data_IF_135613786371
#
_entry.id   IF_135613786371
#
_cell.length_a   1.000
_cell.length_b   1.000
_cell.length_c   1.000
_cell.angle_alpha   90.00
_cell.angle_beta   90.00
_cell.angle_gamma   90.00
#
_symmetry.space_group_name_H-M   'P 1'
#
loop_
_entity.id
_entity.type
_entity.pdbx_description
1 polymer ?
#
# COMPACT_ATOMS: atom_id res chain seq x y z
N UNK A 1 -6.33 7.92 12.82
CA UNK A 1 -6.12 8.90 11.86
C UNK A 1 -6.85 8.45 10.55
N UNK A 2 -7.79 9.20 10.15
CA UNK A 2 -7.81 9.03 8.50
C UNK A 2 -7.43 9.55 7.87
N UNK A 3 -7.40 9.53 6.52
CA UNK A 3 -6.91 10.56 5.68
C UNK A 3 -7.93 11.84 5.41
N UNK A 4 -7.12 13.07 5.42
CA UNK A 4 -8.30 14.28 5.31
C UNK A 4 -8.98 14.40 3.60
N UNK A 5 -8.33 13.86 2.99
CA UNK A 5 -8.85 13.23 1.95
C UNK A 5 -8.45 12.42 1.04
N UNK A 6 -9.46 11.80 0.47
CA UNK A 6 -9.12 10.71 -0.61
C UNK A 6 -9.64 10.73 -2.11
N UNK A 7 -8.90 11.46 -3.10
CA UNK A 7 -9.05 11.89 -4.12
C UNK A 7 -8.80 10.88 -4.76
N UNK A 8 -9.67 10.29 -6.10
CA UNK A 8 -9.65 9.89 -7.22
C UNK A 8 -10.63 9.53 -7.97
N UNK A 9 -11.70 8.82 -8.40
CA UNK A 9 -12.56 8.83 -9.13
C UNK A 9 -14.10 9.06 -8.10
N UNK A 10 -14.68 9.35 -9.27
CA UNK A 10 -16.29 9.49 -8.88
C UNK A 10 -17.08 8.19 -8.45
N UNK A 11 -17.97 8.36 -7.13
CA UNK A 11 -18.66 7.05 -7.20
C UNK A 11 -20.25 7.31 -7.45
N UNK A 12 -20.69 6.80 -8.34
CA UNK A 12 -22.45 6.47 -8.25
C UNK A 12 -22.81 6.03 -6.61
N UNK A 13 -24.66 6.03 -7.04
CA UNK A 13 -25.44 5.86 -5.45
C UNK A 13 -25.17 4.66 -4.44
N UNK A 14 -24.51 3.65 -5.72
CA UNK A 14 -24.01 2.16 -5.51
C UNK A 14 -22.65 1.81 -5.00
N UNK A 15 -21.82 3.30 -4.98
CA UNK A 15 -20.39 3.19 -4.92
C UNK A 15 -19.73 2.57 -5.71
N UNK A 16 -19.85 2.35 -6.71
CA UNK A 16 -19.30 1.65 -7.56
C UNK A 16 -18.79 3.05 -8.45
N UNK A 17 -17.84 3.14 -9.00
CA UNK A 17 -16.80 3.44 -9.83
C UNK A 17 -17.06 4.00 -11.21
N UNK A 18 -17.43 5.53 -11.40
CA UNK A 18 -18.46 6.01 -12.60
C UNK A 18 -17.14 6.96 -13.69
N UNK A 19 -16.10 7.02 -13.11
CA UNK A 19 -15.19 7.43 -13.84
C UNK A 19 -13.43 7.06 -12.87
N UNK A 20 -12.68 6.81 -13.92
CA UNK A 20 -11.44 6.66 -13.62
C UNK A 20 -10.41 8.14 -13.65
N UNK A 21 -9.69 8.19 -12.77
CA UNK A 21 -8.84 9.94 -12.72
C UNK A 21 -8.42 10.19 -13.98
N UNK A 22 -9.07 11.93 -13.79
CA UNK A 22 -8.74 12.57 -15.03
C UNK A 22 -7.40 12.10 -15.46
N UNK A 23 -7.20 12.41 -16.56
CA UNK A 23 -5.79 12.32 -17.76
C UNK A 23 -4.83 13.26 -17.15
N UNK A 24 -3.69 12.64 -16.87
CA UNK A 24 -2.80 13.52 -16.09
C UNK A 24 -2.74 13.72 -14.80
N UNK A 25 -3.57 12.79 -13.91
CA UNK A 25 -3.49 13.01 -12.56
C UNK A 25 -3.39 11.38 -12.24
N UNK A 26 -2.81 11.10 -10.66
CA UNK A 26 -2.74 9.67 -10.20
C UNK A 26 -4.03 9.33 -10.05
N UNK A 27 -4.22 7.56 -9.81
CA UNK A 27 -5.54 7.65 -9.42
C UNK A 27 -6.27 7.35 -8.34
N UNK A 28 -5.21 8.07 -7.24
CA UNK A 28 -5.40 7.81 -5.76
C UNK A 28 -4.76 8.72 -4.76
N UNK A 29 -5.13 9.82 -4.31
CA UNK A 29 -4.68 10.14 -3.33
C UNK A 29 -4.75 10.15 -1.94
N UNK A 30 -4.18 9.54 -1.06
CA UNK A 30 -4.18 9.80 0.83
C UNK A 30 -3.34 11.09 1.18
N UNK A 31 -4.00 11.48 1.07
CA UNK A 31 -3.61 12.89 2.43
C UNK A 31 -3.70 12.83 4.01
N UNK A 32 -2.56 12.59 4.28
CA UNK A 32 -2.02 12.96 5.59
C UNK A 32 -1.63 13.81 6.39
N UNK A 33 -1.56 14.17 7.43
CA UNK A 33 -1.14 15.32 7.96
C UNK A 33 0.39 15.81 7.75
N UNK A 34 1.08 14.91 8.08
CA UNK A 34 2.65 14.30 8.14
C UNK A 34 3.51 13.83 6.34
N UNK A 35 2.71 13.16 5.95
CA UNK A 35 2.84 12.63 4.48
C UNK A 35 1.55 12.56 3.49
N UNK A 36 1.95 11.94 2.38
CA UNK A 36 0.90 11.77 1.18
C UNK A 36 1.76 10.65 0.78
N UNK A 37 0.46 10.09 0.40
CA UNK A 37 0.54 8.73 -0.45
C UNK A 37 -0.53 8.77 -1.69
N UNK A 38 0.29 8.51 -2.42
CA UNK A 38 -0.02 8.54 -4.40
C UNK A 38 -0.19 7.10 -4.59
N UNK A 39 -0.96 6.82 -4.79
CA UNK A 39 -1.36 5.06 -5.30
C UNK A 39 -1.82 5.50 -7.13
N UNK A 40 -0.81 4.26 -7.59
CA UNK A 40 -1.04 4.22 -9.27
C UNK A 40 -1.84 2.25 -9.65
N UNK A 41 -2.89 2.18 -10.07
CA UNK A 41 -3.10 0.69 -9.90
C UNK A 41 -3.95 0.73 -11.71
N UNK A 42 -3.29 -0.52 -11.94
CA UNK A 42 -3.20 -0.99 -12.98
C UNK A 42 -3.35 -2.67 -13.16
N UNK A 43 -3.89 -2.80 -14.16
CA UNK A 43 -4.43 -4.44 -14.25
C UNK A 43 -3.31 -4.98 -15.89
N UNK A 44 -2.52 -4.07 -16.17
CA UNK A 44 -1.60 -4.62 -17.40
C UNK A 44 -0.67 -5.78 -16.21
N UNK A 45 -0.92 -6.91 -17.84
CA UNK A 45 0.02 -8.13 -17.49
C UNK A 45 1.35 -7.83 -18.91
N UNK A 46 1.24 -7.29 -19.39
CA UNK A 46 2.14 -6.52 -20.49
C UNK A 46 3.47 -6.39 -19.80
N UNK A 47 4.54 -7.01 -20.98
CA UNK A 47 5.53 -6.77 -21.13
C UNK A 47 6.07 -5.35 -21.26
N UNK A 48 5.37 -4.21 -21.99
CA UNK A 48 5.30 -3.41 -22.17
C UNK A 48 5.09 -2.32 -21.01
N UNK A 49 4.57 -2.93 -19.94
CA UNK A 49 4.52 -2.34 -18.25
C UNK A 49 5.09 -0.71 -17.97
N UNK A 50 6.40 -1.08 -18.34
CA UNK A 50 7.36 0.18 -17.94
C UNK A 50 7.34 1.24 -19.07
N UNK A 51 7.01 0.94 -20.52
CA UNK A 51 7.40 2.18 -21.27
C UNK A 51 5.72 2.68 -21.14
N UNK A 52 4.55 1.87 -20.88
CA UNK A 52 2.81 2.28 -20.44
C UNK A 52 2.98 3.22 -19.20
N UNK A 53 3.67 2.32 -18.09
CA UNK A 53 3.66 2.79 -16.47
C UNK A 53 4.63 3.66 -15.72
N UNK A 54 5.55 3.71 -16.77
CA UNK A 54 7.21 4.02 -15.93
C UNK A 54 7.25 5.49 -15.84
N UNK A 55 6.61 6.20 -16.79
CA UNK A 55 6.82 7.67 -17.40
C UNK A 55 5.79 8.48 -16.43
N UNK A 56 4.32 7.93 -16.86
CA UNK A 56 3.09 8.53 -16.11
C UNK A 56 3.01 8.46 -14.39
N UNK A 57 3.51 6.72 -13.91
CA UNK A 57 3.79 7.00 -12.75
C UNK A 57 4.99 7.83 -11.93
N UNK A 58 6.29 8.16 -12.74
CA UNK A 58 7.02 9.14 -12.07
C UNK A 58 6.64 10.47 -11.98
N UNK A 59 5.88 11.40 -12.82
CA UNK A 59 5.13 12.61 -13.26
C UNK A 59 4.11 12.69 -12.54
N UNK A 60 3.16 11.76 -11.92
CA UNK A 60 2.41 11.91 -11.27
C UNK A 60 2.91 11.93 -9.73
N UNK A 61 3.67 11.75 -9.42
CA UNK A 61 4.60 11.24 -8.01
C UNK A 61 5.03 12.88 -7.98
N UNK A 62 5.90 12.72 -8.94
CA UNK A 62 6.61 14.21 -9.21
C UNK A 62 6.00 15.65 -8.99
N UNK A 63 4.78 15.20 -9.65
CA UNK A 63 4.07 16.58 -9.83
C UNK A 63 3.32 16.93 -8.10
N UNK A 64 3.18 15.63 -7.45
CA UNK A 64 2.69 15.58 -6.24
C UNK A 64 3.84 16.29 -5.14
N UNK A 65 4.92 16.10 -5.24
CA UNK A 65 5.89 16.13 -4.66
C UNK A 65 6.32 17.86 -4.93
N UNK A 66 6.02 18.31 -5.99
CA UNK A 66 6.20 19.90 -6.20
C UNK A 66 4.64 20.35 -5.51
N UNK A 67 4.04 19.49 -5.16
CA UNK A 67 2.28 20.05 -4.82
C UNK A 67 2.70 20.15 -3.00
N UNK A 68 2.75 18.76 -2.39
CA UNK A 68 2.83 19.06 -0.90
C UNK A 68 4.12 19.65 -0.50
N UNK A 69 4.02 19.99 0.61
CA UNK A 69 5.25 20.61 1.53
C UNK A 69 5.50 19.61 2.66
N UNK A 70 5.12 18.25 2.34
CA UNK A 70 5.41 17.04 2.95
C UNK A 70 6.00 15.95 1.91
N UNK A 71 6.41 14.56 3.06
CA UNK A 71 6.96 13.80 2.32
C UNK A 71 5.84 12.90 1.03
N UNK A 72 5.94 12.55 -0.04
CA UNK A 72 5.10 12.34 -1.00
C UNK A 72 5.67 10.53 -1.43
N UNK A 73 5.22 9.63 -0.86
CA UNK A 73 4.96 8.33 -1.35
C UNK A 73 4.28 8.20 -2.23
N UNK A 74 4.79 6.99 -3.59
CA UNK A 74 4.21 6.35 -4.51
C UNK A 74 4.07 4.84 -4.53
N UNK A 75 2.81 4.62 -4.39
CA UNK A 75 2.92 3.29 -4.37
C UNK A 75 2.44 2.87 -5.66
N UNK A 76 2.59 1.88 -6.57
CA UNK A 76 2.42 1.52 -7.74
C UNK A 76 2.02 -0.41 -7.36
N UNK A 77 0.40 -0.26 -8.13
CA UNK A 77 0.17 -1.66 -7.81
C UNK A 77 -0.30 -2.07 -9.39
N UNK A 78 -0.14 -3.54 -9.43
CA UNK A 78 -0.27 -4.03 -11.05
C UNK A 78 -0.75 -5.90 -10.25
N UNK A 79 -1.07 -6.38 -11.74
CA UNK A 79 -1.62 -7.94 -11.40
C UNK A 79 0.13 -8.42 -11.18
N UNK A 80 1.00 -7.92 -11.94
CA UNK A 80 2.18 -8.60 -11.94
C UNK A 80 3.21 -7.28 -12.10
N UNK A 81 4.49 -6.99 -11.84
CA UNK A 81 5.75 -6.30 -11.93
C UNK A 81 6.57 -6.63 -12.93
N UNK A 82 6.48 -5.92 -14.04
CA UNK A 82 7.58 -6.21 -14.56
C UNK A 82 9.13 -5.78 -14.03
N UNK A 83 10.39 -6.43 -14.31
CA UNK A 83 11.24 -6.25 -13.92
C UNK A 83 11.71 -5.09 -14.25
N UNK A 84 11.68 -4.56 -15.23
CA UNK A 84 11.89 -2.99 -16.21
C UNK A 84 11.39 -1.77 -15.32
N UNK A 85 9.78 -2.22 -15.43
CA UNK A 85 9.36 -1.48 -14.09
C UNK A 85 9.62 -1.30 -12.89
N UNK A 86 10.20 -2.34 -12.17
CA UNK A 86 10.65 -2.29 -10.84
C UNK A 86 11.83 -1.25 -10.91
N UNK A 87 13.09 -1.73 -12.17
CA UNK A 87 14.39 -1.07 -12.19
C UNK A 87 14.28 0.51 -12.42
N UNK A 88 13.24 1.02 -12.86
CA UNK A 88 12.37 2.73 -13.42
C UNK A 88 12.51 2.50 -12.05
N UNK A 89 11.69 2.23 -11.05
CA UNK A 89 10.92 2.70 -10.01
C UNK A 89 12.57 2.76 -8.47
N UNK A 90 13.25 1.36 -8.82
CA UNK A 90 14.53 1.46 -7.79
C UNK A 90 15.29 2.78 -8.44
N UNK A 91 15.79 3.45 -9.31
CA UNK A 91 16.40 4.35 -9.55
C UNK A 91 15.31 5.66 -9.20
N UNK A 92 14.56 5.85 -9.57
CA UNK A 92 13.72 6.98 -8.59
C UNK A 92 14.34 8.10 -9.30
N UNK A 93 14.58 8.53 -10.35
CA UNK A 93 15.10 9.41 -10.70
C UNK A 93 14.30 10.00 -12.00
N UNK A 94 14.33 11.43 -11.48
CA UNK A 94 13.50 12.35 -12.26
C UNK A 94 13.54 14.36 -12.18
N UNK A 95 13.64 14.28 -13.44
CA UNK A 95 14.17 15.76 -13.54
C UNK A 95 12.93 16.49 -13.66
N UNK A 96 11.73 17.20 -12.68
CA UNK A 96 10.87 18.05 -12.86
C UNK A 96 11.58 19.54 -14.01
N UNK A 97 10.34 19.87 -13.99
CA UNK A 97 10.01 21.71 -14.87
C UNK A 97 11.50 22.41 -14.79
N UNK A 98 12.63 22.78 -15.26
CA UNK A 98 13.69 23.55 -15.14
C UNK A 98 14.66 22.55 -14.13
N UNK A 99 14.74 21.24 -15.19
CA UNK A 99 15.98 20.53 -14.77
C UNK A 99 16.01 20.02 -13.58
N UNK A 100 14.98 20.52 -12.67
CA UNK A 100 15.24 20.09 -11.20
C UNK A 100 15.32 18.62 -11.28
N UNK A 101 16.34 18.20 -10.30
CA UNK A 101 16.99 16.41 -10.10
C UNK A 101 15.60 16.39 -8.76
N UNK A 102 14.89 14.82 -8.76
CA UNK A 102 14.01 14.63 -8.21
C UNK A 102 14.32 12.74 -7.54
N UNK A 103 14.10 12.72 -6.77
CA UNK A 103 14.12 11.45 -6.31
C UNK A 103 12.66 10.97 -5.60
N UNK A 104 12.15 10.11 -6.47
CA UNK A 104 11.11 9.70 -6.27
C UNK A 104 10.96 8.60 -5.66
N UNK A 105 10.08 8.11 -4.76
CA UNK A 105 9.91 6.79 -3.36
C UNK A 105 8.92 6.39 -3.78
N UNK A 106 9.02 5.43 -4.62
CA UNK A 106 7.91 4.34 -5.35
C UNK A 106 8.26 2.84 -5.19
N UNK A 107 6.92 2.50 -4.60
CA UNK A 107 7.10 0.56 -4.23
C UNK A 107 6.25 0.00 -5.19
N UNK A 108 6.51 -0.58 -5.74
CA UNK A 108 5.95 -1.65 -6.90
C UNK A 108 5.53 -2.70 -5.89
N UNK A 109 4.11 -2.81 -5.83
CA UNK A 109 3.45 -3.82 -5.46
C UNK A 109 2.60 -5.29 -6.23
N UNK A 110 2.77 -5.98 -6.22
CA UNK A 110 1.28 -6.84 -6.93
C UNK A 110 0.50 -6.29 -6.27
N UNK A 111 -1.31 -6.92 -7.05
CA UNK A 111 -2.32 -6.52 -6.26
C UNK A 111 -2.49 -7.74 -5.45
N UNK A 112 -1.77 -9.13 -5.43
CA UNK A 112 -2.23 -10.27 -4.55
C UNK A 112 -0.76 -9.91 -3.28
N UNK A 113 0.28 -8.88 -3.38
CA UNK A 113 0.79 -8.33 -2.00
C UNK A 113 0.38 -7.82 -1.40
N UNK A 114 -0.66 -6.48 -2.08
CA UNK A 114 -1.51 -5.41 -1.24
C UNK A 114 -2.27 -6.37 -0.90
N UNK A 115 -3.37 -6.62 -1.34
CA UNK A 115 -4.51 -7.68 -0.67
C UNK A 115 -4.13 -7.81 0.28
N UNK A 116 -3.11 -9.08 0.46
CA UNK A 116 -2.77 -9.99 1.36
C UNK A 116 -2.28 -9.03 2.96
N UNK A 117 -1.87 -8.22 2.41
CA UNK A 117 -0.89 -6.94 4.22
C UNK A 117 -2.39 -6.04 4.47
N UNK A 118 -3.45 -5.80 3.19
CA UNK A 118 -4.42 -4.82 3.39
C UNK A 118 -5.51 -5.74 4.57
N UNK A 119 -5.78 -6.94 4.01
CA UNK A 119 -6.37 -8.06 4.88
C UNK A 119 -6.37 -8.29 6.14
N UNK A 120 -5.01 -8.76 6.23
CA UNK A 120 -4.66 -8.88 7.51
C UNK A 120 -4.45 -7.88 8.29
N UNK A 121 -3.98 -6.35 7.97
CA UNK A 121 -4.44 -5.05 8.57
C UNK A 121 -6.10 -4.84 8.90
N UNK A 122 -6.50 -4.79 8.14
CA UNK A 122 -8.24 -4.84 9.12
C UNK A 122 -8.06 -6.17 10.05
N UNK A 123 -8.43 -7.64 9.41
CA UNK A 123 -8.62 -8.16 9.99
C UNK A 123 -7.97 -8.30 11.62
N UNK A 124 -7.29 -7.73 11.62
CA UNK A 124 -6.28 -7.31 13.25
C UNK A 124 -6.85 -5.78 13.76
N UNK A 125 -7.90 -5.31 13.23
CA UNK A 125 -7.98 -3.53 13.68
C UNK A 125 -6.91 -3.14 13.61
N UNK A 126 -5.74 -3.38 13.03
CA UNK A 126 -4.25 -2.19 13.49
C UNK A 126 -4.28 -1.51 12.06
N UNK A 127 -5.74 -1.19 11.23
CA UNK A 127 -5.24 -0.46 10.09
C UNK A 127 -5.38 0.69 10.46
N UNK A 128 -3.76 1.37 10.10
CA UNK A 128 -3.41 2.61 9.85
C UNK A 128 -2.78 3.72 9.26
N UNK A 129 -2.35 4.68 8.94
CA UNK A 129 -1.68 4.86 7.65
C UNK A 129 -0.25 4.73 8.32
N UNK A 130 -0.04 5.23 9.09
CA UNK A 130 1.52 4.66 9.97
C UNK A 130 2.17 3.57 9.39
N UNK A 131 1.24 2.21 9.31
CA UNK A 131 1.48 0.93 9.33
C UNK A 131 2.27 0.89 7.81
N UNK A 132 1.17 1.60 6.95
CA UNK A 132 1.10 1.63 5.27
C UNK A 132 2.34 2.26 5.02
N UNK A 133 2.79 3.64 5.59
CA UNK A 133 4.22 4.30 5.73
C UNK A 133 5.31 3.36 5.72
N UNK A 134 5.37 2.87 6.94
CA UNK A 134 6.08 1.99 7.20
C UNK A 134 6.63 0.80 6.43
N UNK A 135 5.48 0.16 6.30
CA UNK A 135 6.05 -0.94 4.58
C UNK A 135 6.65 -0.66 3.67
N UNK A 136 6.05 1.17 2.88
CA UNK A 136 7.05 1.92 1.95
C UNK A 136 8.52 1.80 2.65
N UNK A 137 8.81 2.59 3.77
CA UNK A 137 9.93 2.83 3.93
C UNK A 137 10.57 1.39 4.11
N UNK A 138 10.12 0.37 4.87
CA UNK A 138 11.15 -0.81 5.15
C UNK A 138 11.13 -1.11 3.48
N UNK A 139 10.31 -1.63 2.29
CA UNK A 139 10.88 -1.55 0.88
C UNK A 139 11.97 -0.93 0.33
N UNK A 140 11.78 0.39 0.52
CA UNK A 140 12.38 1.21 -0.29
C UNK A 140 13.96 1.18 0.53
N UNK A 141 14.37 0.37 2.05
CA UNK A 141 15.40 0.75 2.45
C UNK A 141 16.88 -0.10 2.07
N UNK A 142 16.39 -1.16 0.78
CA UNK A 142 17.24 -1.90 0.17
C UNK A 142 17.32 -1.55 -1.50
N UNK A 143 16.51 -0.75 -1.76
CA UNK A 143 16.07 -0.37 -3.39
C UNK A 143 17.69 0.15 -3.90
N UNK A 144 18.81 0.58 -2.98
CA UNK A 144 19.74 1.34 -3.49
C UNK A 144 21.11 0.05 -3.76
N UNK A 145 20.67 -1.02 -2.95
CA UNK A 145 21.77 -2.09 -2.65
C UNK A 145 21.50 -3.66 -3.68
N UNK A 146 20.36 -3.33 -3.93
CA UNK A 146 19.37 -4.80 -4.69
C UNK A 146 19.16 -4.39 -6.22
N UNK A 147 19.66 -5.17 -7.10
CA UNK A 147 19.19 -5.46 -8.43
C UNK A 147 17.90 -5.45 -8.44
N UNK A 148 16.93 -5.08 -9.48
CA UNK A 148 15.40 -5.06 -9.46
C UNK A 148 15.14 -6.60 -9.38
N UNK A 149 15.21 -7.85 -9.91
CA UNK A 149 15.03 -8.96 -8.95
C UNK A 149 15.01 -9.19 -7.89
N UNK A 150 16.11 -9.31 -7.11
CA UNK A 150 16.43 -8.90 -5.87
C UNK A 150 15.23 -8.39 -5.21
N UNK A 151 15.53 -6.94 -5.22
CA UNK A 151 14.42 -5.88 -4.85
C UNK A 151 13.00 -6.53 -4.65
N UNK A 152 12.57 -6.65 -5.77
CA UNK A 152 11.28 -7.20 -5.85
C UNK A 152 11.15 -8.42 -4.74
N UNK A 153 11.97 -9.46 -4.82
CA UNK A 153 11.72 -10.77 -3.41
C UNK A 153 12.07 -10.13 -2.27
N UNK A 154 12.66 -8.54 -2.33
CA UNK A 154 12.94 -8.19 -0.67
C UNK A 154 11.52 -7.54 0.14
N UNK A 155 10.90 -7.00 -1.42
CA UNK A 155 9.73 -6.55 -1.07
C UNK A 155 8.24 -7.58 -0.74
N UNK A 156 8.65 -8.90 -1.22
CA UNK A 156 7.71 -9.94 -1.42
C UNK A 156 7.96 -10.64 0.32
N UNK A 157 9.04 -10.53 0.58
CA UNK A 157 9.74 -11.54 1.96
C UNK A 157 9.45 -10.12 2.69
N UNK A 158 9.30 -8.78 2.82
CA UNK A 158 8.81 -7.45 3.79
C UNK A 158 7.22 -7.12 4.01
N UNK A 159 6.67 -7.60 2.76
CA UNK A 159 5.50 -7.94 2.61
C UNK A 159 4.81 -9.20 3.54
N UNK A 160 5.17 -10.29 3.93
CA UNK A 160 5.06 -11.86 3.63
C UNK A 160 5.75 -11.26 5.41
N UNK A 161 6.50 -11.04 6.12
CA UNK A 161 6.74 -10.47 7.41
C UNK A 161 6.01 -10.06 7.97
N UNK A 162 5.72 -8.62 7.83
CA UNK A 162 4.36 -7.37 8.22
C UNK A 162 3.16 -8.53 8.58
N UNK A 163 2.62 -9.08 7.53
CA UNK A 163 1.46 -9.69 7.30
C UNK A 163 1.44 -11.00 8.74
N UNK A 164 2.66 -11.71 8.89
CA UNK A 164 3.21 -12.55 10.00
C UNK A 164 3.37 -11.84 10.98
N UNK A 165 4.13 -10.65 11.39
CA UNK A 165 3.92 -9.18 12.38
C UNK A 165 2.62 -9.19 12.99
N UNK A 166 1.72 -8.75 11.90
CA UNK A 166 0.40 -8.51 12.56
C UNK A 166 -0.16 -9.70 12.91
N UNK A 167 -0.56 -10.82 12.65
CA UNK A 167 -1.13 -11.69 12.75
C UNK A 167 -0.53 -12.62 13.69
N UNK A 168 0.57 -12.33 14.08
CA UNK A 168 1.23 -13.14 15.11
C UNK A 168 0.74 -12.13 16.64
N UNK A 169 0.86 -11.03 16.40
CA UNK A 169 0.58 -9.44 17.40
C UNK A 169 -0.41 -9.60 17.84
N UNK A 170 -1.36 -10.49 17.46
CA UNK A 170 -3.15 -11.00 17.66
C UNK A 170 -2.97 -12.09 18.53
N UNK A 171 -2.72 -13.28 18.12
CA UNK A 171 -2.39 -14.70 19.28
C UNK A 171 -1.77 -14.37 20.26
N UNK A 172 -0.85 -13.04 20.65
CA UNK A 172 -0.23 -13.08 21.67
C UNK A 172 -0.90 -12.17 22.49
N UNK A 173 -2.19 -11.08 21.81
CA UNK A 173 -2.72 -10.19 22.98
C UNK A 173 -4.57 -10.96 23.38
N UNK A 174 -4.70 -11.56 22.64
CA UNK A 174 -5.68 -12.57 22.58
C UNK A 174 -5.72 -13.77 23.29
N UNK A 175 -4.26 -14.30 23.60
CA UNK A 175 -3.44 -15.04 25.14
C UNK A 175 -3.65 -14.21 26.56
N UNK A 176 -3.26 -12.81 26.54
CA UNK A 176 -3.53 -12.76 27.73
C UNK A 176 -4.79 -12.11 27.84
N UNK A 177 -5.93 -11.45 27.37
CA UNK A 177 -7.30 -11.79 27.58
C UNK A 177 -8.36 -12.57 27.51
N UNK A 178 -7.40 -13.69 27.68
CA UNK A 178 -8.39 -14.86 27.95
C UNK A 178 -9.66 -14.64 29.21
N UNK A 179 -10.67 -14.89 29.46
CA UNK A 179 -11.22 -14.34 30.99
C UNK A 179 -11.14 -15.06 31.73
N UNK A 180 -10.01 -15.35 32.82
CA UNK A 180 -10.14 -15.60 34.17
C UNK A 180 -12.03 -15.78 34.30
N UNK A 181 -11.88 -17.39 33.98
CA UNK A 181 -13.43 -17.79 34.57
C UNK A 181 -12.82 -17.92 36.18
N UNK A 182 -13.78 -17.61 36.77
CA UNK A 182 -13.32 -17.72 38.61
C UNK A 182 -13.80 -19.04 38.66
N UNK A 183 -12.82 -19.67 39.47
CA UNK A 183 -13.00 -21.35 39.52
C UNK A 183 -14.34 -21.45 40.68
N UNK A 184 -15.34 -21.87 39.77
CA UNK A 184 -16.76 -21.97 40.64
C UNK A 184 -17.96 -21.49 39.48
N UNK A 185 -17.60 -21.14 38.22
CA UNK A 185 -18.57 -20.57 37.67
C UNK A 185 -18.81 -21.47 36.69
N UNK A 186 -21.00 -21.67 37.06
CA UNK A 186 -21.24 -22.74 36.31
C UNK A 186 -22.18 -21.95 34.95
N UNK A 187 -21.27 -22.37 33.68
CA UNK A 187 -21.73 -21.99 32.45
C UNK A 187 -22.99 -22.67 31.95
N UNK A 188 -23.98 -21.93 31.64
CA UNK A 188 -25.40 -22.66 31.52
C UNK A 188 -25.11 -22.48 30.00
N UNK A 189 -24.81 -23.47 29.19
CA UNK A 189 -25.30 -23.68 27.61
C UNK A 189 -26.64 -23.26 27.02
N UNK A 190 -27.24 -22.38 26.32
CA UNK A 190 -28.36 -22.12 26.05
C UNK A 190 -28.28 -22.71 24.22
N UNK A 191 -28.69 -24.22 24.60
CA UNK A 191 -28.70 -25.02 23.21
C UNK A 191 -29.70 -24.15 22.15
N UNK A 192 -30.00 -23.12 20.96
CA UNK A 192 -30.45 -22.65 20.60
C UNK A 192 -31.43 -24.02 19.57
N UNK A 193 -32.36 -24.74 20.03
CA UNK A 193 -33.46 -24.78 18.96
C UNK A 193 -33.62 -24.81 17.80
N UNK A 194 -33.21 -25.13 16.12
CA UNK A 194 -33.89 -25.57 15.02
C UNK A 194 -35.61 -25.66 15.07
N UNK A 195 -35.82 -24.26 14.67
CA UNK A 195 -37.40 -25.05 14.80
C UNK A 195 -37.94 -24.12 12.77
#
# INVERSE_FOLDING_TARGET
>A
NKPYEVRGFKLDSDFMPVSAAGGGKGDLYCEFNDFTILTEVTMSTSSRQEAMEGEPVRRHVSDAVLKYAKPVYGMFIAVRIDTNTAETFRHGIWYAKGDVKQRLDIVPLTLAQFQKYFVAMFEAEKANPGQLRDLILKCESRRDILEAPAWKQYIDATVSDKVTEITNGDVAQNADEAPLIPAGAIVHHTTFGVG
#
